data_IF_634074872198
#
_entry.id   IF_634074872198
#
_cell.length_a   1.000
_cell.length_b   1.000
_cell.length_c   1.000
_cell.angle_alpha   90.00
_cell.angle_beta   90.00
_cell.angle_gamma   90.00
#
_symmetry.space_group_name_H-M   'P 1'
#
loop_
_entity.id
_entity.type
_entity.pdbx_description
1 polymer ?
#
# COMPACT_ATOMS: atom_id res chain seq x y z
N UNK A 1 12.78 47.98 -9.20
CA UNK A 1 13.29 47.72 -7.62
C UNK A 1 12.39 46.47 -7.08
N UNK A 2 11.18 46.08 -7.52
CA UNK A 2 10.74 44.51 -6.65
C UNK A 2 11.84 43.43 -7.13
N UNK A 3 11.84 43.08 -8.66
CA UNK A 3 12.13 41.24 -8.76
C UNK A 3 13.35 41.04 -7.23
N UNK A 4 14.06 41.89 -6.95
CA UNK A 4 15.16 41.15 -6.04
C UNK A 4 14.52 41.14 -4.81
N UNK A 5 13.82 41.79 -4.28
CA UNK A 5 12.90 41.23 -3.11
C UNK A 5 12.31 40.37 -3.09
N UNK A 6 11.25 40.06 -4.21
CA UNK A 6 10.74 38.78 -4.67
C UNK A 6 11.47 37.24 -4.57
N UNK A 7 12.75 37.43 -5.15
CA UNK A 7 13.92 36.45 -5.14
C UNK A 7 14.05 36.44 -3.66
N UNK A 8 14.50 37.04 -2.85
CA UNK A 8 14.87 36.86 -1.55
C UNK A 8 13.69 36.11 -0.72
N UNK A 9 12.31 36.91 -0.98
CA UNK A 9 10.83 35.99 -0.13
C UNK A 9 11.46 34.86 -1.35
N UNK A 10 10.98 34.74 -1.87
CA UNK A 10 11.53 33.07 -2.48
C UNK A 10 12.19 32.37 -1.95
N UNK A 11 13.65 32.43 -1.95
CA UNK A 11 14.39 31.59 -1.09
C UNK A 11 14.38 31.77 0.39
N UNK A 12 13.90 32.88 1.02
CA UNK A 12 13.36 32.37 2.11
C UNK A 12 12.04 31.51 2.45
N UNK A 13 10.96 31.13 1.64
CA UNK A 13 10.25 30.22 1.63
C UNK A 13 10.67 28.75 1.28
N UNK A 14 11.50 28.82 0.23
CA UNK A 14 11.97 27.71 0.07
C UNK A 14 12.94 27.10 1.04
N UNK A 15 13.63 27.63 1.97
CA UNK A 15 14.56 27.02 3.00
C UNK A 15 13.70 26.93 4.14
N UNK A 16 12.39 27.73 4.33
CA UNK A 16 11.68 27.51 5.79
C UNK A 16 10.18 26.10 4.79
N UNK A 17 10.17 26.00 4.40
CA UNK A 17 9.87 24.38 3.48
C UNK A 17 11.00 23.67 3.40
N UNK A 18 11.94 23.04 3.03
CA UNK A 18 13.18 22.80 3.22
C UNK A 18 13.42 22.12 4.52
N UNK A 19 13.60 23.32 5.88
CA UNK A 19 13.01 23.03 7.22
C UNK A 19 11.94 21.67 7.57
N UNK A 20 11.23 22.63 7.00
CA UNK A 20 9.90 21.41 7.38
C UNK A 20 9.65 20.14 6.86
N UNK A 21 10.07 19.52 5.52
CA UNK A 21 10.48 18.42 4.93
C UNK A 21 11.23 17.69 6.00
N UNK A 22 12.36 18.10 6.33
CA UNK A 22 13.89 17.59 6.88
C UNK A 22 13.30 17.17 8.59
N UNK A 23 12.36 18.02 9.01
CA UNK A 23 11.69 17.27 10.40
C UNK A 23 10.77 16.97 9.60
N UNK A 24 10.34 16.70 8.89
CA UNK A 24 9.09 15.39 9.06
C UNK A 24 9.79 14.20 8.66
N UNK A 25 11.14 14.34 7.67
CA UNK A 25 11.30 12.92 7.77
C UNK A 25 12.03 12.52 8.66
N UNK A 26 12.80 13.33 9.92
CA UNK A 26 13.51 12.81 11.17
C UNK A 26 12.41 12.15 11.37
N UNK A 27 10.85 12.39 12.28
CA UNK A 27 9.90 12.49 12.55
C UNK A 27 9.42 10.86 11.97
N UNK A 28 9.70 10.54 10.50
CA UNK A 28 9.27 9.16 9.98
C UNK A 28 10.14 8.47 10.36
N UNK A 29 11.42 8.93 10.13
CA UNK A 29 12.52 7.88 10.64
C UNK A 29 12.49 7.34 12.07
N UNK A 30 12.22 8.24 12.94
CA UNK A 30 11.92 7.86 14.42
C UNK A 30 10.69 6.64 14.62
N UNK A 31 9.70 7.20 13.79
CA UNK A 31 8.53 6.16 13.60
C UNK A 31 9.08 4.66 13.20
N UNK A 32 9.51 4.77 12.33
CA UNK A 32 9.77 3.53 11.38
C UNK A 32 10.91 2.83 12.68
N UNK A 33 11.90 3.68 13.52
CA UNK A 33 12.86 2.77 14.88
C UNK A 33 12.42 1.90 15.49
N UNK A 34 10.78 2.98 15.48
CA UNK A 34 9.84 2.28 16.98
C UNK A 34 8.75 1.19 15.92
N UNK A 35 9.06 0.76 14.97
CA UNK A 35 8.31 -0.42 14.18
C UNK A 35 7.13 0.24 13.47
N UNK A 36 7.04 0.99 13.31
CA UNK A 36 5.87 1.76 12.49
C UNK A 36 6.56 1.56 11.31
N UNK A 37 5.99 0.63 10.33
CA UNK A 37 5.62 0.39 8.68
C UNK A 37 5.19 1.86 7.90
N UNK A 38 4.35 2.58 8.43
CA UNK A 38 3.86 3.33 7.34
C UNK A 38 2.92 2.97 6.72
N UNK A 39 2.33 3.94 4.94
CA UNK A 39 1.81 3.65 4.32
C UNK A 39 0.20 3.24 4.14
N UNK A 40 -0.14 2.51 3.01
CA UNK A 40 -1.65 2.11 3.00
C UNK A 40 -1.79 0.86 4.09
N UNK A 41 -2.70 0.69 4.62
CA UNK A 41 -3.30 -0.46 4.99
C UNK A 41 -3.50 -1.78 3.63
N UNK A 42 -3.09 -2.74 3.88
CA UNK A 42 -3.46 -3.75 2.63
C UNK A 42 -5.07 -3.67 3.07
N UNK A 43 -5.58 -4.25 2.16
CA UNK A 43 -7.17 -4.55 2.06
C UNK A 43 -7.59 -5.53 2.19
N UNK A 44 -6.80 -6.51 2.56
CA UNK A 44 -6.86 -7.71 3.06
C UNK A 44 -6.16 -8.12 4.17
N UNK A 45 -6.74 -8.67 5.14
CA UNK A 45 -6.06 -8.98 6.29
C UNK A 45 -4.94 -10.50 6.46
N UNK A 46 -4.00 -10.39 6.90
CA UNK A 46 -2.92 -12.13 6.51
C UNK A 46 -4.25 -13.14 6.22
N UNK A 47 -4.67 -12.99 7.52
CA UNK A 47 -5.84 -14.30 7.45
C UNK A 47 -6.76 -14.23 6.35
N UNK A 48 -7.42 -13.47 5.63
CA UNK A 48 -8.06 -13.00 4.70
C UNK A 48 -7.56 -13.47 3.30
N UNK A 49 -5.71 -13.03 3.27
CA UNK A 49 -5.49 -13.47 2.24
C UNK A 49 -5.33 -15.08 2.24
N UNK A 50 -4.84 -15.56 3.08
CA UNK A 50 -5.03 -16.82 2.83
C UNK A 50 -6.14 -17.76 2.68
N UNK A 51 -7.19 -17.25 3.03
CA UNK A 51 -8.29 -17.89 2.40
C UNK A 51 -8.82 -17.64 0.94
N UNK A 52 -8.38 -16.51 0.59
CA UNK A 52 -9.10 -16.30 -0.78
C UNK A 52 -7.68 -17.09 -1.60
N UNK A 53 -6.58 -17.59 -1.11
CA UNK A 53 -5.78 -18.20 -1.55
C UNK A 53 -6.29 -19.42 -1.47
N UNK A 54 -6.91 -20.23 -0.16
CA UNK A 54 -6.89 -21.88 -0.62
C UNK A 54 -8.25 -21.52 -1.21
N UNK A 55 -9.45 -20.73 -1.48
CA UNK A 55 -10.97 -20.40 -2.72
C UNK A 55 -10.04 -20.77 -4.09
N UNK A 56 -8.98 -20.27 -3.97
CA UNK A 56 -8.23 -19.91 -5.40
C UNK A 56 -7.76 -20.98 -5.96
N UNK A 57 -7.13 -22.34 -4.82
CA UNK A 57 -6.28 -23.49 -5.06
C UNK A 57 -7.17 -24.84 -5.09
N UNK A 58 -9.05 -24.12 -4.88
CA UNK A 58 -9.96 -25.47 -4.40
C UNK A 58 -10.63 -25.58 -5.91
N UNK A 59 -10.45 -27.00 -6.30
CA UNK A 59 -11.28 -27.80 -7.69
C UNK A 59 -11.81 -28.64 -7.28
N UNK A 60 -12.88 -28.19 -7.92
CA UNK A 60 -13.88 -28.72 -7.88
C UNK A 60 -13.69 -30.11 -8.62
N UNK A 61 -14.72 -31.27 -8.59
CA UNK A 61 -15.04 -32.71 -8.68
C UNK A 61 -14.55 -32.50 -10.37
N UNK A 62 -15.09 -31.86 -10.97
CA UNK A 62 -14.31 -32.09 -12.70
C UNK A 62 -13.07 -31.20 -13.09
N UNK A 63 -12.30 -31.06 -12.10
CA UNK A 63 -11.17 -30.43 -12.24
C UNK A 63 -10.56 -29.06 -12.65
N UNK A 64 -12.19 -28.59 -12.59
CA UNK A 64 -12.09 -27.05 -12.54
C UNK A 64 -12.22 -26.06 -11.54
N UNK A 65 -11.44 -24.98 -11.35
CA UNK A 65 -11.50 -23.81 -10.39
C UNK A 65 -12.82 -23.99 -9.70
N UNK A 66 -13.21 -24.21 -8.41
CA UNK A 66 -14.53 -24.15 -7.91
C UNK A 66 -15.19 -22.88 -7.57
N UNK A 67 -14.06 -21.74 -7.18
CA UNK A 67 -14.55 -20.23 -7.50
C UNK A 67 -14.04 -19.81 -8.35
N UNK A 68 -14.79 -18.77 -9.01
CA UNK A 68 -13.86 -17.50 -10.39
C UNK A 68 -12.87 -16.24 -9.10
N UNK A 69 -12.29 -15.87 -9.86
CA UNK A 69 -11.37 -14.83 -9.25
C UNK A 69 -12.37 -13.43 -8.89
N UNK A 70 -13.16 -13.60 -9.90
CA UNK A 70 -14.60 -12.16 -9.41
C UNK A 70 -15.52 -12.58 -8.40
N UNK A 71 -15.72 -13.93 -8.17
CA UNK A 71 -16.58 -14.65 -7.07
C UNK A 71 -15.75 -13.68 -5.35
N UNK A 72 -14.20 -14.70 -5.71
CA UNK A 72 -13.46 -14.11 -5.01
C UNK A 72 -13.46 -12.68 -4.04
N UNK A 73 -13.16 -12.34 -5.63
CA UNK A 73 -12.81 -10.42 -4.94
C UNK A 73 -14.46 -9.88 -4.85
N UNK A 74 -15.28 -10.25 -4.76
CA UNK A 74 -16.52 -10.06 -4.53
C UNK A 74 -17.20 -10.28 -2.96
N UNK A 75 -16.02 -11.67 -2.14
CA UNK A 75 -17.07 -12.13 -1.39
C UNK A 75 -15.68 -11.42 -0.05
N UNK A 76 -14.93 -10.50 -0.67
CA UNK A 76 -14.28 -10.11 0.40
C UNK A 76 -13.82 -8.31 0.06
N UNK A 77 -15.24 -8.30 -0.99
CA UNK A 77 -15.19 -6.59 -1.05
C UNK A 77 -14.29 -5.81 -1.56
N UNK A 78 -13.51 -6.76 -2.56
CA UNK A 78 -12.23 -6.10 -3.37
C UNK A 78 -12.25 -6.27 -4.46
N UNK A 79 -11.31 -5.56 -5.14
CA UNK A 79 -11.33 -5.97 -6.82
C UNK A 79 -10.61 -7.08 -7.37
N UNK A 80 -10.29 -7.81 -8.25
CA UNK A 80 -9.79 -8.85 -9.14
C UNK A 80 -8.65 -8.33 -8.74
N UNK A 81 -7.62 -7.29 -9.20
CA UNK A 81 -6.15 -7.01 -9.22
C UNK A 81 -5.66 -7.26 -7.77
N UNK A 82 -6.47 -7.02 -6.49
CA UNK A 82 -6.47 -6.84 -5.25
C UNK A 82 -6.06 -8.29 -4.94
N UNK A 83 -6.87 -9.52 -5.56
CA UNK A 83 -6.38 -10.89 -5.00
C UNK A 83 -5.12 -11.15 -5.80
N UNK A 84 -5.23 -10.49 -7.41
CA UNK A 84 -3.66 -11.31 -7.70
C UNK A 84 -2.44 -10.83 -7.63
N UNK A 85 -2.93 -9.42 -6.72
CA UNK A 85 -1.56 -9.10 -6.02
C UNK A 85 -1.10 -9.68 -4.96
N UNK A 86 -1.90 -10.47 -4.07
CA UNK A 86 -2.37 -11.55 -2.63
C UNK A 86 -1.47 -12.59 -3.10
N UNK A 87 -2.04 -13.00 -4.33
CA UNK A 87 -2.00 -14.67 -4.72
C UNK A 87 0.01 -14.55 -5.21
N UNK A 88 0.33 -13.56 -5.54
CA UNK A 88 1.73 -13.48 -6.41
C UNK A 88 2.54 -12.91 -5.02
N UNK A 89 2.20 -12.25 -4.23
CA UNK A 89 3.13 -12.20 -2.61
C UNK A 89 3.13 -13.27 -1.59
N UNK A 90 1.89 -14.81 -1.75
CA UNK A 90 2.58 -15.71 -1.21
C UNK A 90 2.86 -16.91 -1.65
N UNK A 91 4.19 -17.31 -0.94
CA UNK A 91 4.78 -18.51 -1.74
C UNK A 91 3.37 -19.61 -2.01
N UNK A 92 3.78 -20.16 -3.19
CA UNK A 92 2.47 -21.23 -3.31
C UNK A 92 3.39 -22.77 -2.21
N UNK A 93 2.30 -23.14 -1.39
CA UNK A 93 2.58 -24.01 -0.40
C UNK A 93 3.00 -25.04 -1.09
#
# INVERSE_FOLDING_TARGET
>A
MGRMFFQILGSIAEFEHALMSERTHDGLAAARTRGRTGGQKPKLAPRQAKIAQQMYEETGPDGRLMYTVEQIAAEFGVTCPTIYRHLATLPAQ
#
